data_IF_501332645814
#
_entry.id   IF_501332645814
#
_cell.length_a   1.000
_cell.length_b   1.000
_cell.length_c   1.000
_cell.angle_alpha   90.00
_cell.angle_beta   90.00
_cell.angle_gamma   90.00
#
_symmetry.space_group_name_H-M   'P 1'
#
loop_
_entity.id
_entity.type
_entity.pdbx_description
1 polymer ?
#
# COMPACT_ATOMS: atom_id res chain seq x y z
N UNK A 1 45.17 -3.18 -35.29
CA UNK A 1 44.57 -4.16 -34.46
C UNK A 1 45.30 -3.06 -33.26
N UNK A 2 45.70 -2.24 -33.07
CA UNK A 2 45.51 -1.00 -32.81
C UNK A 2 44.52 -0.44 -32.13
N UNK A 3 43.82 0.29 -33.31
CA UNK A 3 42.59 1.64 -33.34
C UNK A 3 41.44 0.21 -32.98
N UNK A 4 41.39 -0.94 -32.93
CA UNK A 4 40.36 -1.81 -31.91
C UNK A 4 40.64 -1.89 -30.40
N UNK A 5 41.74 -1.75 -30.17
CA UNK A 5 42.42 -1.66 -28.67
C UNK A 5 42.04 -0.39 -28.12
N UNK A 6 42.02 0.57 -29.04
CA UNK A 6 42.18 2.02 -28.82
C UNK A 6 40.25 2.69 -28.42
N UNK A 7 39.66 1.58 -29.14
CA UNK A 7 37.65 1.68 -29.29
C UNK A 7 37.53 1.17 -28.01
N UNK A 8 37.82 -0.72 -27.31
CA UNK A 8 37.30 -0.82 -26.38
C UNK A 8 38.09 -0.13 -25.26
N UNK A 9 39.18 0.41 -25.27
CA UNK A 9 39.50 1.65 -23.88
C UNK A 9 38.44 2.58 -23.92
N UNK A 10 38.37 2.84 -25.12
CA UNK A 10 37.18 4.02 -25.16
C UNK A 10 35.91 4.00 -24.55
N UNK A 11 35.32 2.58 -24.86
CA UNK A 11 33.99 2.13 -24.36
C UNK A 11 33.76 1.55 -23.24
N UNK A 12 35.02 1.41 -22.48
CA UNK A 12 34.90 0.96 -20.79
C UNK A 12 35.18 2.09 -19.75
N UNK A 13 35.97 3.19 -20.67
CA UNK A 13 35.91 4.95 -19.81
C UNK A 13 34.45 5.55 -19.76
N UNK A 14 33.63 4.91 -20.46
CA UNK A 14 31.97 5.81 -20.50
C UNK A 14 30.55 4.73 -19.78
N UNK A 15 31.36 3.53 -19.65
CA UNK A 15 30.38 2.85 -18.82
C UNK A 15 30.76 2.59 -16.96
N UNK A 16 31.74 3.44 -16.38
CA UNK A 16 31.87 4.08 -14.95
C UNK A 16 31.30 4.47 -14.18
N UNK A 17 30.55 5.82 -15.03
CA UNK A 17 29.43 6.69 -14.29
C UNK A 17 28.23 6.70 -13.88
N UNK A 18 27.46 5.75 -13.21
CA UNK A 18 26.05 5.31 -12.58
C UNK A 18 26.70 4.94 -11.15
N UNK A 19 26.99 5.32 -10.33
CA UNK A 19 27.01 5.65 -8.93
C UNK A 19 26.12 6.62 -8.27
N UNK A 20 24.98 6.96 -8.56
CA UNK A 20 24.82 8.48 -7.09
C UNK A 20 24.85 8.02 -5.92
N UNK A 21 25.27 7.19 -5.11
CA UNK A 21 25.69 7.39 -4.08
C UNK A 21 26.25 8.25 -3.21
N UNK A 22 25.19 8.86 -2.79
CA UNK A 22 25.59 10.21 -1.57
C UNK A 22 26.09 9.80 -0.51
N UNK A 23 27.48 10.42 0.57
CA UNK A 23 27.83 10.53 1.46
C UNK A 23 27.40 11.40 2.47
N UNK A 24 26.73 10.88 3.86
CA UNK A 24 26.61 12.12 4.83
C UNK A 24 27.47 11.83 5.85
N UNK A 25 28.85 12.82 6.17
CA UNK A 25 29.19 12.09 7.22
C UNK A 25 28.87 13.38 8.47
N UNK A 26 28.68 12.88 9.73
CA UNK A 26 28.32 14.05 10.47
C UNK A 26 29.45 13.48 12.08
N UNK A 27 29.65 14.08 12.67
CA UNK A 27 30.09 14.14 14.26
C UNK A 27 29.29 14.44 15.12
N UNK A 28 29.27 13.84 16.72
CA UNK A 28 28.17 13.86 17.48
C UNK A 28 29.13 14.09 18.64
N UNK A 29 28.94 14.86 19.88
CA UNK A 29 29.40 14.59 21.33
C UNK A 29 28.26 14.10 22.07
N UNK A 30 28.21 12.95 22.97
CA UNK A 30 27.39 13.16 24.37
C UNK A 30 28.03 13.28 25.05
N UNK A 31 27.32 14.05 26.18
CA UNK A 31 27.67 14.46 27.05
C UNK A 31 27.26 13.15 28.46
N UNK A 32 27.53 12.43 28.96
CA UNK A 32 26.94 11.14 30.21
C UNK A 32 26.90 11.94 31.64
N UNK A 33 25.60 11.25 31.84
CA UNK A 33 25.11 11.41 32.91
C UNK A 33 25.90 10.87 34.00
N UNK A 34 25.63 10.97 35.21
CA UNK A 34 26.49 10.22 36.24
C UNK A 34 25.88 8.57 36.34
N UNK A 35 24.72 8.03 35.88
CA UNK A 35 24.43 6.90 35.97
C UNK A 35 24.82 6.10 34.73
N UNK A 36 25.22 6.88 33.84
CA UNK A 36 25.56 6.57 32.40
C UNK A 36 26.84 5.52 32.28
N UNK A 37 26.44 4.43 31.77
CA UNK A 37 27.77 3.73 31.36
C UNK A 37 28.18 3.73 29.89
N UNK A 38 29.39 3.85 29.57
CA UNK A 38 30.11 3.70 28.19
C UNK A 38 29.34 3.03 27.02
N UNK A 39 28.27 2.13 27.15
CA UNK A 39 27.46 1.59 26.46
C UNK A 39 25.61 2.27 26.56
N UNK A 40 25.64 2.69 27.69
CA UNK A 40 24.69 3.81 27.48
C UNK A 40 24.71 5.44 26.44
N UNK A 41 26.10 5.60 26.85
CA UNK A 41 26.59 6.84 26.02
C UNK A 41 26.62 6.37 24.59
N UNK A 42 27.33 5.36 24.56
CA UNK A 42 27.17 5.26 22.92
C UNK A 42 25.78 4.60 22.08
N UNK A 43 25.00 3.99 23.05
CA UNK A 43 24.13 3.55 22.23
C UNK A 43 23.15 4.64 22.02
N UNK A 44 22.93 5.89 22.97
CA UNK A 44 22.47 7.48 22.81
C UNK A 44 23.22 8.14 21.92
N UNK A 45 24.34 8.40 21.81
CA UNK A 45 24.88 9.14 20.74
C UNK A 45 24.88 8.35 19.49
N UNK A 46 24.81 7.00 19.21
CA UNK A 46 24.32 6.58 17.61
C UNK A 46 22.81 6.96 17.57
N UNK A 47 22.01 7.03 18.67
CA UNK A 47 20.65 7.15 18.31
C UNK A 47 20.25 8.70 17.81
N UNK A 48 21.52 9.73 18.86
CA UNK A 48 21.02 10.98 17.96
C UNK A 48 21.21 10.78 16.50
N UNK A 49 22.63 10.44 16.23
CA UNK A 49 23.44 10.82 15.21
C UNK A 49 22.36 10.53 14.19
N UNK A 50 22.24 8.93 14.00
CA UNK A 50 20.85 8.63 13.12
C UNK A 50 19.87 9.30 12.85
N UNK A 51 18.82 9.65 13.92
CA UNK A 51 18.21 11.23 13.63
C UNK A 51 18.62 11.66 13.07
N UNK A 52 19.37 12.41 13.36
CA UNK A 52 20.11 13.67 12.73
C UNK A 52 20.15 13.48 10.90
N UNK A 53 21.27 12.35 10.89
CA UNK A 53 21.90 11.70 9.72
C UNK A 53 20.20 11.65 8.55
N UNK A 54 19.62 10.73 9.44
CA UNK A 54 18.04 10.38 8.20
C UNK A 54 17.21 11.92 8.06
N UNK A 55 17.39 12.69 9.01
CA UNK A 55 16.13 13.90 9.08
C UNK A 55 17.42 14.74 7.82
N UNK A 56 18.62 15.04 7.85
CA UNK A 56 19.73 15.74 6.91
C UNK A 56 19.08 15.18 5.27
N UNK A 57 18.92 13.68 4.99
CA UNK A 57 19.38 12.91 3.74
C UNK A 57 17.65 13.11 3.47
N UNK A 58 16.27 13.40 4.17
CA UNK A 58 15.58 13.35 3.77
C UNK A 58 14.93 14.99 3.84
N UNK A 59 15.70 15.80 3.78
CA UNK A 59 15.76 17.01 3.70
C UNK A 59 16.18 17.30 2.28
N UNK A 60 17.22 16.81 2.16
CA UNK A 60 18.63 16.79 0.75
C UNK A 60 17.42 16.42 -0.34
N UNK A 61 16.78 15.00 -0.15
CA UNK A 61 15.88 14.37 -1.45
C UNK A 61 14.81 14.81 -1.78
N UNK A 62 14.10 15.96 -0.63
CA UNK A 62 13.00 16.77 -0.69
C UNK A 62 13.40 18.02 -1.28
N UNK A 63 14.77 18.39 -1.39
CA UNK A 63 14.87 19.80 -2.19
C UNK A 63 15.13 19.10 -3.63
N UNK A 64 16.07 18.03 -3.78
CA UNK A 64 16.25 17.28 -5.03
C UNK A 64 14.79 17.44 -5.55
N UNK A 65 13.74 17.15 -5.10
CA UNK A 65 12.27 16.68 -5.52
C UNK A 65 11.59 17.59 -5.74
N UNK A 66 11.99 18.84 -4.99
CA UNK A 66 11.29 20.21 -5.04
C UNK A 66 11.89 20.57 -6.44
N UNK A 67 13.20 20.64 -6.67
CA UNK A 67 13.83 21.12 -7.90
C UNK A 67 13.36 20.49 -9.15
N UNK A 68 12.99 19.45 -9.51
CA UNK A 68 12.11 18.87 -10.21
C UNK A 68 10.61 19.05 -10.54
N UNK A 69 10.04 19.59 -9.41
CA UNK A 69 8.43 19.91 -9.93
C UNK A 69 7.55 18.98 -8.78
N UNK A 70 7.58 17.86 -8.44
CA UNK A 70 7.10 17.38 -7.92
C UNK A 70 7.11 17.68 -6.08
N UNK A 71 5.92 18.48 -5.96
CA UNK A 71 5.62 18.58 -4.50
C UNK A 71 4.76 17.66 -4.04
N UNK A 72 6.12 16.85 -3.36
CA UNK A 72 6.18 15.97 -2.43
C UNK A 72 5.74 16.34 -0.68
N UNK A 73 4.74 16.31 -0.23
CA UNK A 73 3.88 16.19 1.21
C UNK A 73 4.71 16.17 2.07
N UNK A 74 4.23 16.47 3.44
CA UNK A 74 5.28 16.51 4.30
C UNK A 74 5.59 15.01 4.86
N UNK A 75 4.37 13.69 5.29
CA UNK A 75 4.08 12.85 4.89
C UNK A 75 5.18 11.78 4.00
N UNK A 76 5.37 11.73 2.98
CA UNK A 76 6.52 11.41 1.90
C UNK A 76 7.87 11.56 2.64
N UNK A 77 8.27 12.55 3.03
CA UNK A 77 9.51 12.97 3.72
C UNK A 77 9.59 11.65 5.43
N UNK A 78 8.53 11.54 5.72
CA UNK A 78 8.64 10.68 7.05
C UNK A 78 9.08 8.86 6.55
N UNK A 79 7.89 8.71 5.35
CA UNK A 79 8.33 7.46 4.67
C UNK A 79 9.44 7.21 3.97
N UNK A 80 10.38 8.37 3.52
CA UNK A 80 11.14 8.48 2.64
C UNK A 80 12.57 7.87 3.80
N UNK A 81 12.44 8.74 5.41
CA UNK A 81 13.16 8.55 6.59
C UNK A 81 13.30 7.11 6.76
N UNK A 82 11.94 6.00 6.28
CA UNK A 82 12.21 5.08 7.00
C UNK A 82 12.73 4.15 5.89
N UNK A 83 12.76 4.58 4.72
CA UNK A 83 12.94 3.81 3.64
C UNK A 83 14.42 3.65 3.60
N UNK A 84 14.86 5.08 3.59
CA UNK A 84 16.48 5.52 3.56
C UNK A 84 17.45 4.83 5.06
N UNK A 85 16.15 4.68 5.89
CA UNK A 85 16.91 3.94 7.50
C UNK A 85 17.34 2.14 6.85
N UNK A 86 16.08 1.47 5.92
CA UNK A 86 16.63 0.62 5.39
C UNK A 86 17.51 0.51 4.81
N UNK A 87 17.64 1.06 3.60
CA UNK A 87 18.46 1.11 2.37
C UNK A 87 20.03 1.46 3.48
N UNK A 88 20.51 2.88 3.78
CA UNK A 88 21.74 3.00 4.04
C UNK A 88 22.58 2.31 4.74
N UNK A 89 23.96 2.69 4.52
CA UNK A 89 25.05 1.56 5.11
C UNK A 89 25.35 2.57 6.25
N UNK A 90 25.45 2.27 7.75
CA UNK A 90 25.90 3.42 8.23
C UNK A 90 26.95 2.67 8.78
N UNK A 91 28.16 3.55 8.87
CA UNK A 91 29.60 3.49 9.44
C UNK A 91 29.97 4.21 10.25
N UNK A 92 30.62 3.89 11.19
CA UNK A 92 31.67 4.48 12.21
C UNK A 92 32.81 4.51 11.66
N UNK A 93 33.25 5.93 12.11
CA UNK A 93 34.73 6.17 11.24
C UNK A 93 35.49 6.46 12.55
N UNK A 94 35.19 7.19 13.30
CA UNK A 94 35.96 7.16 14.57
C UNK A 94 35.38 7.38 16.11
N UNK A 95 35.67 6.62 17.24
CA UNK A 95 35.17 6.76 18.55
C UNK A 95 35.78 7.43 19.61
N UNK A 96 35.64 7.76 20.40
CA UNK A 96 36.40 8.19 21.14
C UNK A 96 35.81 8.87 22.71
N UNK A 97 36.14 7.86 23.89
CA UNK A 97 35.72 8.15 25.26
C UNK A 97 36.42 8.77 26.26
N UNK A 98 35.99 9.48 27.37
CA UNK A 98 36.91 10.04 28.21
C UNK A 98 36.29 9.91 29.82
N UNK A 99 35.37 9.45 29.72
CA UNK A 99 34.63 8.86 31.22
C UNK A 99 33.73 9.56 31.41
N UNK A 100 33.49 11.07 30.24
CA UNK A 100 32.39 11.93 30.64
C UNK A 100 31.67 11.85 28.90
N UNK A 101 32.35 12.38 28.42
CA UNK A 101 32.35 12.70 26.55
C UNK A 101 32.43 11.61 26.09
N UNK A 102 31.26 11.01 24.86
CA UNK A 102 31.01 10.00 24.16
C UNK A 102 30.91 10.48 22.78
N UNK A 103 32.49 10.84 21.94
CA UNK A 103 32.72 11.35 20.95
C UNK A 103 32.29 10.35 19.84
N UNK A 104 31.99 10.72 18.46
CA UNK A 104 31.71 9.67 17.80
C UNK A 104 31.63 10.52 16.04
N UNK A 105 32.18 9.93 15.14
CA UNK A 105 32.38 10.57 13.36
C UNK A 105 31.39 9.32 13.06
N UNK A 106 30.51 9.18 12.41
CA UNK A 106 30.00 8.20 11.27
C UNK A 106 29.22 8.79 9.85
N UNK A 107 29.35 7.98 8.96
CA UNK A 107 28.93 8.38 7.45
C UNK A 107 28.05 7.43 7.66
N UNK A 108 26.69 7.90 6.66
CA UNK A 108 25.76 6.99 6.14
C UNK A 108 26.14 7.36 4.80
N UNK A 109 26.01 5.93 3.72
CA UNK A 109 25.94 6.16 2.53
C UNK A 109 24.83 5.70 1.63
N UNK A 110 23.75 6.60 0.66
CA UNK A 110 22.58 6.52 0.40
C UNK A 110 22.66 6.63 -0.95
N UNK A 111 22.12 5.70 -1.54
CA UNK A 111 21.62 6.01 -3.15
C UNK A 111 20.29 6.35 -3.12
N UNK A 112 20.34 7.69 -3.26
CA UNK A 112 19.36 8.93 -3.49
C UNK A 112 18.49 7.85 -4.35
N UNK A 113 18.35 7.42 -5.85
CA UNK A 113 17.60 6.97 -6.81
C UNK A 113 17.06 5.72 -6.37
N UNK A 114 17.53 5.00 -5.95
CA UNK A 114 17.06 3.77 -5.14
C UNK A 114 16.23 4.38 -3.69
N UNK A 115 16.48 4.93 -3.57
CA UNK A 115 15.57 5.81 -1.78
C UNK A 115 14.33 6.26 -2.43
N UNK A 116 13.96 6.85 -3.86
CA UNK A 116 13.52 7.45 -4.17
C UNK A 116 12.43 6.36 -5.49
N UNK A 117 12.86 5.30 -5.77
CA UNK A 117 11.69 4.08 -6.34
C UNK A 117 11.19 3.23 -5.08
N UNK A 118 12.10 3.17 -4.16
CA UNK A 118 11.28 2.10 -3.05
C UNK A 118 10.53 3.05 -2.59
N UNK A 119 10.63 4.37 -2.16
CA UNK A 119 9.27 4.99 -1.52
C UNK A 119 7.69 5.45 -2.47
N UNK A 120 8.19 5.70 -3.92
CA UNK A 120 7.17 5.55 -5.45
C UNK A 120 6.40 4.19 -5.03
N UNK A 121 7.03 2.69 -5.03
CA UNK A 121 6.64 1.67 -4.66
C UNK A 121 5.89 1.47 -3.45
N UNK A 122 6.23 1.40 -2.89
CA UNK A 122 5.74 1.69 -0.97
C UNK A 122 4.46 2.63 -1.35
N UNK A 123 4.26 3.78 -2.04
CA UNK A 123 3.22 4.86 -2.36
C UNK A 123 2.41 4.24 -2.87
N UNK A 124 2.76 3.47 -4.38
CA UNK A 124 1.51 2.68 -4.92
C UNK A 124 1.20 1.43 -4.77
N UNK A 125 1.74 0.33 -3.99
CA UNK A 125 1.80 -0.32 -2.79
C UNK A 125 -0.35 -0.36 -2.15
N UNK A 126 0.10 0.60 -1.34
CA UNK A 126 -0.61 1.51 0.02
C UNK A 126 -1.89 1.40 -1.01
N UNK A 127 -1.92 2.66 -1.97
CA UNK A 127 -3.02 3.49 -2.85
C UNK A 127 -3.65 2.15 -3.42
N UNK A 128 -2.97 1.49 -3.59
CA UNK A 128 -3.70 -0.54 -3.99
C UNK A 128 -4.32 -0.97 -3.34
N UNK A 129 -3.93 -1.37 -2.29
CA UNK A 129 -4.81 -1.86 -0.40
C UNK A 129 -5.93 -0.89 -0.52
N UNK A 130 -5.60 -0.19 -0.88
CA UNK A 130 -6.54 1.18 -0.01
C UNK A 130 -7.93 0.76 -1.34
N UNK A 131 -7.71 0.89 -2.19
CA UNK A 131 -8.75 0.82 -3.25
C UNK A 131 -9.46 -0.89 -3.23
N UNK A 132 -8.41 -2.22 -3.12
CA UNK A 132 -8.78 -3.22 -2.96
C UNK A 132 -9.58 -3.56 -1.64
N UNK A 133 -9.53 -2.42 -0.63
CA UNK A 133 -10.31 -2.69 0.26
C UNK A 133 -11.68 -1.44 0.44
N UNK A 134 -11.66 -0.42 -0.61
CA UNK A 134 -13.22 -0.04 -0.67
C UNK A 134 -13.84 -0.92 -1.78
N UNK A 135 -12.97 -1.57 -2.71
CA UNK A 135 -13.83 -2.65 -4.03
C UNK A 135 -14.21 -3.74 -3.22
N UNK A 136 -13.76 -4.08 -2.36
CA UNK A 136 -14.20 -5.03 -1.13
C UNK A 136 -15.53 -4.89 -0.63
N UNK A 137 -15.74 -3.58 0.12
CA UNK A 137 -16.41 -3.01 1.44
C UNK A 137 -17.79 -2.75 -0.20
N UNK A 138 -17.73 -2.23 -1.08
CA UNK A 138 -18.53 -1.97 -2.23
C UNK A 138 -19.46 -3.62 -2.57
N UNK A 139 -18.72 -4.48 -2.81
CA UNK A 139 -19.35 -6.12 -3.08
C UNK A 139 -20.12 -6.60 -2.21
N UNK A 140 -19.14 -6.20 -0.86
CA UNK A 140 -20.11 -6.92 0.58
C UNK A 140 -21.35 -5.90 0.38
N UNK A 141 -21.73 -4.93 0.44
CA UNK A 141 -23.05 -3.88 0.51
C UNK A 141 -23.50 -4.38 -0.62
N UNK A 142 -22.96 -4.69 -1.94
CA UNK A 142 -24.33 -4.85 -2.80
C UNK A 142 -24.73 -6.25 -2.50
N UNK A 143 -23.57 -7.47 -2.00
CA UNK A 143 -24.19 -8.71 -1.99
C UNK A 143 -25.41 -8.81 -0.79
N UNK A 144 -25.01 -7.94 0.21
CA UNK A 144 -26.02 -7.98 1.46
C UNK A 144 -27.45 -7.42 0.81
N UNK A 145 -27.41 -6.60 0.27
CA UNK A 145 -28.72 -5.49 -0.76
C UNK A 145 -29.14 -6.61 -1.57
N UNK A 146 -28.49 -7.52 -2.42
CA UNK A 146 -29.18 -8.53 -3.26
C UNK A 146 -29.83 -9.09 -2.18
N UNK A 147 -28.88 -10.10 -1.43
CA UNK A 147 -29.62 -11.61 -0.50
C UNK A 147 -30.68 -10.93 0.21
N UNK A 148 -30.71 -9.59 0.41
CA UNK A 148 -32.37 -8.75 1.57
C UNK A 148 -33.12 -8.83 -0.01
N UNK A 149 -32.81 -8.64 -1.39
CA UNK A 149 -34.09 -8.37 -2.36
C UNK A 149 -34.19 -10.27 -2.82
N UNK A 150 -33.63 -11.30 -2.67
CA UNK A 150 -33.53 -12.73 -3.31
C UNK A 150 -34.78 -13.25 -1.77
N UNK A 151 -34.42 -12.89 -0.40
CA UNK A 151 -35.16 -13.18 0.71
C UNK A 151 -36.60 -12.63 0.64
N UNK A 152 -36.93 -11.13 0.30
CA UNK A 152 -38.31 -10.96 -0.15
C UNK A 152 -38.69 -11.32 -0.84
N UNK A 153 -38.07 -11.74 -1.89
CA UNK A 153 -38.93 -12.42 -3.29
C UNK A 153 -39.35 -14.40 -3.02
N UNK A 154 -38.43 -14.61 -2.14
CA UNK A 154 -38.71 -16.09 -1.41
C UNK A 154 -39.86 -16.23 0.05
N UNK A 155 -40.08 -15.11 0.25
CA UNK A 155 -40.95 -14.73 1.05
C UNK A 155 -42.40 -14.05 0.54
N UNK A 156 -42.12 -13.64 -0.42
CA UNK A 156 -43.94 -13.86 -1.32
C UNK A 156 -43.74 -15.40 -2.29
N UNK A 157 -44.80 -16.31 -0.92
CA UNK A 157 -45.22 -17.22 -1.76
C UNK A 157 -46.06 -16.67 -2.83
N UNK A 158 -46.55 -17.81 -3.49
CA UNK A 158 -47.55 -17.56 -4.76
C UNK A 158 -48.96 -17.45 -4.08
N UNK A 159 -49.82 -16.42 -3.85
CA UNK A 159 -50.92 -16.46 -3.70
C UNK A 159 -51.41 -17.62 -4.05
N UNK A 160 -52.17 -18.72 -3.31
CA UNK A 160 -52.88 -20.10 -3.52
C UNK A 160 -54.17 -19.07 -4.15
N UNK A 161 -54.36 -18.68 -5.00
CA UNK A 161 -56.04 -18.88 -5.59
C UNK A 161 -56.68 -20.07 -5.18
N UNK A 162 -57.54 -19.42 -4.31
CA UNK A 162 -58.61 -20.42 -3.79
C UNK A 162 -59.87 -20.40 -5.06
N UNK A 163 -59.85 -21.10 -6.24
CA UNK A 163 -60.80 -21.54 -6.89
C UNK A 163 -62.04 -21.51 -5.67
N UNK A 164 -62.81 -20.92 -5.50
CA UNK A 164 -64.56 -21.39 -5.31
C UNK A 164 -65.10 -21.73 -6.71
N UNK A 165 -65.40 -23.33 -6.21
CA UNK A 165 -66.50 -23.70 -7.18
C UNK A 165 -67.68 -23.31 -6.51
N UNK A 166 -67.85 -22.70 -6.91
CA UNK A 166 -69.16 -22.44 -7.48
C UNK A 166 -69.78 -23.68 -7.52
N UNK A 167 -70.55 -24.10 -6.42
CA UNK A 167 -71.88 -25.32 -7.42
C UNK A 167 -72.38 -24.69 -8.21
N UNK A 168 -72.63 -25.38 -9.49
CA UNK A 168 -73.62 -25.01 -10.64
C UNK A 168 -75.04 -25.03 -9.82
N UNK A 169 -75.62 -24.08 -9.83
CA UNK A 169 -77.03 -23.66 -10.17
C UNK A 169 -77.64 -24.11 -11.01
N UNK A 170 -77.92 -25.26 -11.81
CA UNK A 170 -78.56 -25.65 -12.64
C UNK A 170 -78.29 -27.19 -12.87
N UNK A 171 -78.98 -28.04 -12.36
CA UNK A 171 -79.01 -29.70 -12.74
C UNK A 171 -79.00 -29.66 -14.15
N UNK A 172 -77.79 -30.01 -14.90
CA UNK A 172 -77.79 -30.47 -16.48
C UNK A 172 -77.30 -31.46 -16.30
N UNK A 173 -78.55 -32.46 -16.50
CA UNK A 173 -78.29 -33.80 -16.31
C UNK A 173 -77.86 -33.98 -18.08
N UNK A 174 -76.89 -34.83 -18.19
CA UNK A 174 -76.47 -34.50 -19.35
C UNK A 174 -77.08 -35.82 -20.74
N UNK A 175 -78.40 -36.28 -20.02
CA UNK A 175 -79.64 -36.50 -21.24
C UNK A 175 -80.55 -35.20 -21.32
N UNK A 176 -80.54 -34.62 -20.93
CA UNK A 176 -81.63 -33.38 -20.94
C UNK A 176 -80.76 -32.21 -22.25
N UNK A 177 -79.22 -32.06 -22.10
CA UNK A 177 -78.59 -31.53 -23.21
C UNK A 177 -78.67 -32.66 -24.55
N UNK A 178 -78.40 -33.44 -24.33
CA UNK A 178 -77.94 -34.80 -25.52
C UNK A 178 -79.86 -34.79 -26.48
N UNK A 179 -80.59 -34.87 -25.26
CA UNK A 179 -82.02 -34.60 -26.27
C UNK A 179 -82.50 -33.15 -26.90
N UNK A 180 -82.11 -32.04 -26.45
CA UNK A 180 -82.00 -31.07 -26.94
C UNK A 180 -80.80 -30.60 -28.12
N UNK A 181 -79.80 -31.38 -28.46
CA UNK A 181 -79.06 -31.27 -29.24
C UNK A 181 -79.35 -31.87 -30.61
N UNK A 182 -79.29 -33.40 -30.12
CA UNK A 182 -80.03 -34.22 -31.42
C UNK A 182 -81.41 -34.85 -31.72
N UNK A 183 -81.88 -34.12 -30.90
CA UNK A 183 -83.47 -34.30 -31.70
C UNK A 183 -84.53 -35.75 -31.31
N UNK A 184 -84.03 -36.34 -30.19
CA UNK A 184 -84.77 -37.93 -29.93
C UNK A 184 -85.92 -37.37 -28.56
N UNK A 185 -86.68 -38.24 -29.13
CA UNK A 185 -88.22 -37.92 -28.35
C UNK A 185 -88.08 -39.61 -28.41
N UNK A 186 -88.59 -40.17 -26.88
CA UNK A 186 -88.32 -41.75 -26.62
C UNK A 186 -89.83 -42.30 -27.45
#
# INVERSE_FOLDING_TARGET
MWKLKTVLLLSLLICSSMVNAENFVREYTYTASDDDSLNDARAKAANQMSKELLNEIGIYIRSETLQRGTDKDSAIVERLKTVTAGIGEFKVLNEKWDGRKYFVKAKITVDVKNAMEELEDAIEDTKKSRKLEILLEEEREKNEYLEKKVNKRTAYEPKKYKYETKKPKKDWSFGAIMSRLYGFEE
#
